data_IF_474825754429
#
_entry.id   IF_474825754429
#
_cell.length_a   1.000
_cell.length_b   1.000
_cell.length_c   1.000
_cell.angle_alpha   90.00
_cell.angle_beta   90.00
_cell.angle_gamma   90.00
#
_symmetry.space_group_name_H-M   'P 1'
#
loop_
_entity.id
_entity.type
_entity.pdbx_description
1 polymer ?
#
# COMPACT_ATOMS: atom_id res chain seq x y z
N UNK A 1 9.10 2.40 28.34
CA UNK A 1 7.43 2.08 28.27
C UNK A 1 7.26 1.54 27.18
N UNK A 2 6.66 0.17 27.15
CA UNK A 2 6.05 -0.41 26.31
C UNK A 2 4.51 -0.04 25.89
N UNK A 3 4.27 -0.23 24.41
CA UNK A 3 2.91 0.32 23.71
C UNK A 3 1.81 0.12 24.92
N UNK A 4 1.65 -1.16 24.92
CA UNK A 4 0.22 -1.75 26.14
C UNK A 4 0.33 -1.51 27.12
N UNK A 5 1.42 -0.93 27.94
CA UNK A 5 1.54 -0.59 29.41
C UNK A 5 0.83 1.27 29.30
N UNK A 6 1.48 1.88 28.35
CA UNK A 6 1.01 3.29 27.90
C UNK A 6 -0.41 3.36 27.56
N UNK A 7 -0.76 2.39 26.59
CA UNK A 7 -2.64 2.64 25.85
C UNK A 7 -2.97 1.68 27.15
N UNK A 8 -2.39 0.97 28.45
CA UNK A 8 -3.47 0.70 29.47
C UNK A 8 -3.53 1.89 30.63
N UNK A 9 -2.91 2.44 31.40
CA UNK A 9 -2.36 3.51 31.83
C UNK A 9 -3.31 4.73 30.76
N UNK A 10 -3.44 5.09 30.08
CA UNK A 10 -4.60 6.20 29.89
C UNK A 10 -5.49 5.85 28.99
N UNK A 11 -5.92 4.52 28.93
CA UNK A 11 -7.75 3.63 28.27
C UNK A 11 -8.66 4.72 28.81
N UNK A 12 -9.41 4.77 27.94
CA UNK A 12 -10.85 5.23 28.24
C UNK A 12 -11.44 6.69 27.13
N UNK A 13 -12.34 7.49 27.78
CA UNK A 13 -12.49 9.00 26.99
C UNK A 13 -10.95 9.59 27.43
N UNK A 14 -10.24 10.68 27.01
CA UNK A 14 -9.42 11.20 27.58
C UNK A 14 -9.51 12.42 26.56
N UNK A 15 -8.86 13.36 27.35
CA UNK A 15 -8.19 14.96 26.49
C UNK A 15 -6.76 14.90 26.90
N UNK A 16 -5.75 15.63 25.89
CA UNK A 16 -5.00 15.41 26.05
C UNK A 16 -4.63 16.57 27.62
N UNK A 17 -5.26 16.70 28.23
CA UNK A 17 -4.54 17.48 29.63
C UNK A 17 -4.59 16.24 30.51
N UNK A 18 -5.98 15.66 30.22
CA UNK A 18 -5.39 13.89 31.67
C UNK A 18 -5.15 12.96 31.12
N UNK A 19 -4.18 13.12 29.77
CA UNK A 19 -3.27 12.28 29.55
C UNK A 19 -1.74 13.14 29.64
N UNK A 20 -1.64 13.98 29.93
CA UNK A 20 -0.24 14.67 30.48
C UNK A 20 -0.44 14.54 31.61
N UNK A 21 -1.24 14.48 32.35
CA UNK A 21 -1.76 14.05 33.89
C UNK A 21 -1.18 12.98 34.43
N UNK A 22 -1.64 11.89 33.87
CA UNK A 22 -1.82 10.51 33.96
C UNK A 22 -0.49 10.09 33.53
N UNK A 23 0.18 10.79 33.16
CA UNK A 23 1.49 10.14 32.09
C UNK A 23 2.40 11.08 33.07
N UNK A 24 2.02 12.16 33.72
CA UNK A 24 3.45 12.98 34.26
C UNK A 24 4.43 13.87 33.01
N UNK A 25 3.47 14.02 31.90
CA UNK A 25 4.68 14.94 30.78
C UNK A 25 3.95 15.91 30.32
N UNK A 26 4.97 16.34 29.46
CA UNK A 26 4.82 18.02 29.27
C UNK A 26 3.50 17.61 27.90
N UNK A 27 3.38 18.93 27.53
CA UNK A 27 2.39 18.80 26.24
C UNK A 27 2.85 18.61 24.71
N UNK A 28 3.75 18.74 24.47
CA UNK A 28 4.70 18.23 23.26
C UNK A 28 4.71 17.23 23.45
N UNK A 29 5.03 16.03 24.10
CA UNK A 29 5.18 14.79 24.45
C UNK A 29 3.77 14.04 25.05
N UNK A 30 2.69 14.73 25.26
CA UNK A 30 1.62 14.12 25.73
C UNK A 30 1.03 14.35 23.79
N UNK A 31 1.51 15.23 23.13
CA UNK A 31 0.53 15.66 21.33
C UNK A 31 1.39 14.36 20.60
N UNK A 32 2.82 13.84 20.69
CA UNK A 32 3.47 12.98 20.62
C UNK A 32 2.66 11.05 20.70
N UNK A 33 2.54 11.21 21.63
CA UNK A 33 2.35 9.65 22.30
C UNK A 33 1.41 9.14 21.70
N UNK A 34 0.10 10.48 21.56
CA UNK A 34 -0.98 10.45 21.46
C UNK A 34 -1.08 9.65 19.55
N UNK A 35 -0.45 10.73 18.92
CA UNK A 35 -0.21 10.41 17.45
C UNK A 35 0.40 9.20 17.17
N UNK A 36 1.43 8.86 17.60
CA UNK A 36 2.38 7.53 18.03
C UNK A 36 0.74 6.59 18.04
N UNK A 37 0.32 6.73 19.38
CA UNK A 37 -0.34 5.53 19.12
C UNK A 37 -2.35 5.19 18.01
N UNK A 38 -2.43 6.59 17.82
CA UNK A 38 -3.10 6.55 16.56
C UNK A 38 -2.44 6.05 15.07
N UNK A 39 -1.72 6.40 14.86
CA UNK A 39 -0.40 5.48 14.06
C UNK A 39 -0.78 3.91 14.01
N UNK A 40 -0.80 3.63 15.42
CA UNK A 40 -0.87 1.97 15.73
C UNK A 40 -2.69 1.37 15.80
N UNK A 41 -3.29 2.40 16.10
CA UNK A 41 -4.92 2.19 15.76
C UNK A 41 -5.49 2.26 17.19
N UNK A 42 -4.91 2.29 18.51
CA UNK A 42 -4.84 2.82 19.59
C UNK A 42 -5.87 3.58 20.02
N UNK A 43 -6.13 4.69 18.63
CA UNK A 43 -6.83 6.54 19.38
C UNK A 43 -7.66 6.31 18.25
N UNK A 44 -9.40 6.67 18.80
CA UNK A 44 -9.95 7.63 17.55
C UNK A 44 -10.21 8.81 18.51
N UNK A 45 -10.29 9.84 17.47
CA UNK A 45 -10.40 11.55 18.13
C UNK A 45 -11.87 11.82 17.77
N UNK A 46 -12.45 12.20 18.30
CA UNK A 46 -13.67 13.16 18.16
C UNK A 46 -13.88 14.20 18.71
N UNK A 47 -14.79 15.04 18.49
CA UNK A 47 -15.13 16.05 19.16
C UNK A 47 -16.25 16.05 19.79
N UNK A 48 -16.33 17.11 21.48
CA UNK A 48 -17.52 17.24 21.98
C UNK A 48 -18.26 18.11 21.32
N UNK A 49 -19.68 18.26 21.87
CA UNK A 49 -20.06 19.48 21.64
C UNK A 49 -19.92 21.46 21.36
N UNK A 50 -18.79 20.99 22.45
CA UNK A 50 -17.77 21.90 22.98
C UNK A 50 -17.36 22.23 21.95
N UNK A 51 -17.00 21.64 20.50
CA UNK A 51 -15.52 21.52 19.81
C UNK A 51 -14.56 20.67 20.96
N UNK A 52 -14.25 20.30 21.68
CA UNK A 52 -13.40 20.29 22.62
C UNK A 52 -13.13 18.68 21.94
N UNK A 53 -11.32 18.63 22.11
CA UNK A 53 -10.76 17.10 20.87
C UNK A 53 -10.88 16.30 22.21
N UNK A 54 -11.32 15.05 21.95
CA UNK A 54 -11.24 14.04 22.78
C UNK A 54 -10.99 12.62 22.32
N UNK A 55 -10.35 12.27 22.77
CA UNK A 55 -9.06 10.70 22.47
C UNK A 55 -9.58 9.46 22.84
N UNK A 56 -10.55 8.76 22.26
CA UNK A 56 -10.87 7.19 22.99
C UNK A 56 -9.83 6.45 22.89
N UNK A 57 -9.30 5.79 23.79
CA UNK A 57 -8.14 4.78 23.92
C UNK A 57 -8.64 3.84 24.57
N UNK A 58 -8.40 2.76 23.35
CA UNK A 58 -8.49 1.34 23.61
C UNK A 58 -7.65 0.07 24.05
N UNK A 59 -7.52 -0.27 24.77
CA UNK A 59 -6.19 -1.58 24.67
C UNK A 59 -6.23 -2.53 23.17
N UNK A 60 -7.88 -2.72 22.95
CA UNK A 60 -8.22 -3.53 21.69
C UNK A 60 -7.79 -2.38 20.79
N UNK A 61 -7.62 -2.40 19.32
CA UNK A 61 -7.62 -2.14 18.58
C UNK A 61 -9.01 -1.60 17.71
N UNK A 62 -9.07 -0.04 18.21
CA UNK A 62 -10.46 0.23 17.88
C UNK A 62 -10.66 0.82 16.56
N UNK A 63 -9.38 0.55 15.82
CA UNK A 63 -9.43 0.90 14.45
C UNK A 63 -9.09 -0.14 13.53
N UNK A 64 -10.19 -0.87 13.09
CA UNK A 64 -10.29 -2.02 12.18
C UNK A 64 -8.85 -1.55 11.12
N UNK A 65 -8.07 -2.96 10.66
CA UNK A 65 -6.83 -2.12 10.16
C UNK A 65 -7.00 -2.83 8.82
N UNK A 66 -6.98 -2.39 8.06
CA UNK A 66 -6.77 -2.98 6.62
C UNK A 66 -4.99 -2.71 6.29
N UNK A 67 -4.70 -4.25 5.91
CA UNK A 67 -3.46 -4.24 5.21
C UNK A 67 -3.48 -4.33 3.54
N UNK A 68 -2.06 -4.22 3.40
CA UNK A 68 -2.55 -3.80 1.52
C UNK A 68 -2.55 -5.44 0.99
N UNK A 69 -2.52 -6.24 1.52
CA UNK A 69 -2.55 -8.02 1.44
C UNK A 69 -4.34 -7.96 1.72
N UNK A 70 -4.96 -7.98 2.68
CA UNK A 70 -6.79 -7.61 2.67
C UNK A 70 -6.97 -7.17 1.57
N UNK A 71 -6.62 -5.89 0.99
CA UNK A 71 -6.80 -5.07 -0.24
C UNK A 71 -6.38 -5.99 -1.42
N UNK A 72 -5.66 -6.81 -1.43
CA UNK A 72 -4.58 -8.17 -2.63
C UNK A 72 -6.51 -9.13 -2.43
N UNK A 73 -6.20 -9.50 -1.40
CA UNK A 73 -7.27 -10.83 -1.32
C UNK A 73 -8.21 -11.04 -1.67
N UNK A 74 -8.94 -9.02 -1.31
CA UNK A 74 -10.63 -8.69 -1.90
C UNK A 74 -10.64 -9.14 -3.50
N UNK A 75 -9.66 -8.71 -4.39
CA UNK A 75 -9.60 -8.60 -5.69
C UNK A 75 -9.22 -9.96 -6.65
N UNK A 76 -8.31 -10.50 -5.56
CA UNK A 76 -7.55 -11.38 -6.55
C UNK A 76 -8.00 -13.18 -6.55
N UNK A 77 -7.71 -13.99 -7.57
CA UNK A 77 -7.82 -15.04 -7.59
C UNK A 77 -6.89 -15.84 -6.55
N UNK A 78 -5.52 -15.37 -6.33
CA UNK A 78 -4.30 -15.87 -5.98
C UNK A 78 -4.47 -14.86 -4.70
N UNK A 79 -4.80 -15.81 -3.80
CA UNK A 79 -4.30 -15.86 -2.46
C UNK A 79 -3.27 -15.61 -1.89
N UNK A 80 -2.98 -14.71 -0.83
CA UNK A 80 -2.08 -14.24 0.17
C UNK A 80 -2.14 -14.71 1.49
N UNK A 81 -1.15 -15.23 1.83
CA UNK A 81 -1.13 -15.62 3.12
C UNK A 81 0.24 -14.86 3.65
N UNK A 82 -0.10 -14.31 4.74
CA UNK A 82 1.31 -13.44 5.53
C UNK A 82 1.14 -13.70 7.34
N UNK A 83 2.39 -14.12 7.69
CA UNK A 83 2.57 -14.28 9.15
C UNK A 83 2.43 -13.21 9.73
N UNK A 84 2.99 -12.01 8.95
CA UNK A 84 3.01 -10.74 8.96
C UNK A 84 2.06 -10.04 8.43
N UNK A 85 0.96 -9.50 9.00
CA UNK A 85 0.12 -8.83 8.01
C UNK A 85 0.26 -7.50 9.01
N UNK A 86 1.14 -6.49 8.42
CA UNK A 86 1.38 -4.87 9.06
C UNK A 86 -0.19 -4.21 8.56
N UNK A 87 -0.86 -3.99 9.49
CA UNK A 87 -2.12 -3.36 9.28
C UNK A 87 -2.45 -1.94 9.46
N UNK A 88 -2.49 -1.18 8.33
CA UNK A 88 -2.37 0.20 8.67
C UNK A 88 -3.92 0.65 9.15
N UNK A 89 -3.80 1.21 9.78
CA UNK A 89 -5.20 1.69 10.64
C UNK A 89 -4.78 3.30 10.70
N UNK A 90 -6.40 3.94 11.18
CA UNK A 90 -6.51 5.33 10.73
C UNK A 90 -7.12 5.44 9.32
N UNK A 91 -6.70 4.89 8.72
CA UNK A 91 -6.78 4.96 7.28
C UNK A 91 -7.07 3.24 6.59
N UNK A 92 -8.02 3.29 5.18
CA UNK A 92 -7.80 2.43 3.96
C UNK A 92 -6.81 2.45 3.21
N UNK A 93 -5.87 1.79 2.76
CA UNK A 93 -4.87 1.87 2.14
C UNK A 93 -5.75 1.97 0.92
N UNK A 94 -5.59 3.08 -0.67
CA UNK A 94 -5.66 2.98 -1.73
C UNK A 94 -5.55 1.71 -3.10
N UNK A 95 -6.18 1.61 -3.68
CA UNK A 95 -5.56 1.00 -4.43
C UNK A 95 -4.19 0.64 -5.56
N UNK A 96 -4.06 2.42 -5.55
CA UNK A 96 -2.87 2.45 -5.98
C UNK A 96 -1.62 2.55 -5.47
N UNK A 97 -1.35 3.05 -3.62
CA UNK A 97 -0.70 2.32 -2.83
C UNK A 97 -0.26 0.92 -2.85
N UNK A 98 -1.63 0.14 -2.70
CA UNK A 98 -1.43 -1.20 -2.76
C UNK A 98 -0.54 -1.74 -4.07
N UNK A 99 -0.78 -1.24 -5.11
CA UNK A 99 0.24 -1.82 -6.24
C UNK A 99 1.42 -1.51 -6.46
N UNK A 100 1.67 -0.14 -5.54
CA UNK A 100 3.27 0.25 -5.55
C UNK A 100 3.85 -0.42 -4.38
N UNK A 101 2.81 -0.84 -3.29
CA UNK A 101 3.19 -1.84 -2.69
C UNK A 101 3.78 -3.56 -2.93
N UNK A 102 3.03 -3.85 -3.35
CA UNK A 102 3.31 -5.27 -4.02
C UNK A 102 4.68 -5.43 -4.83
N UNK A 103 4.51 -4.46 -5.89
CA UNK A 103 5.80 -4.16 -6.36
C UNK A 103 7.24 -4.34 -5.98
N UNK A 104 7.16 -2.89 -4.91
CA UNK A 104 8.22 -3.23 -3.66
C UNK A 104 8.50 -4.23 -2.83
N UNK A 105 7.82 -5.18 -2.47
CA UNK A 105 7.96 -6.29 -1.84
C UNK A 105 9.04 -7.51 -2.54
N UNK A 106 8.97 -7.09 -4.27
CA UNK A 106 10.03 -8.28 -4.76
C UNK A 106 10.02 -9.23 -4.79
N UNK A 107 8.91 -9.98 -4.29
CA UNK A 107 7.93 -11.02 -4.17
C UNK A 107 7.00 -11.57 -5.29
N UNK A 108 7.32 -12.50 -5.86
CA UNK A 108 6.78 -12.59 -7.18
C UNK A 108 4.72 -13.00 -7.25
N UNK A 109 4.68 -13.96 -5.38
CA UNK A 109 3.26 -14.23 -5.66
C UNK A 109 2.30 -12.72 -5.51
N UNK A 110 3.43 -11.76 -4.65
CA UNK A 110 2.00 -10.49 -4.42
C UNK A 110 2.58 -9.55 -5.61
N UNK A 111 3.26 -9.50 -6.64
CA UNK A 111 3.07 -9.20 -7.90
C UNK A 111 2.36 -9.87 -8.55
N UNK A 112 1.88 -11.21 -8.67
CA UNK A 112 1.26 -11.66 -9.54
C UNK A 112 -0.04 -11.79 -9.17
N UNK A 113 -0.39 -11.67 -7.49
CA UNK A 113 -1.48 -11.28 -6.93
C UNK A 113 -2.00 -10.24 -7.30
N UNK A 114 -0.99 -8.69 -7.36
CA UNK A 114 -1.95 -7.63 -7.50
C UNK A 114 -1.86 -7.32 -9.00
N UNK A 115 -1.96 -7.57 -10.05
CA UNK A 115 -1.87 -7.51 -10.99
C UNK A 115 -3.46 -7.73 -11.42
N UNK A 116 -4.56 -7.76 -10.97
CA UNK A 116 -6.24 -7.11 -10.99
C UNK A 116 -6.43 -5.72 -10.50
N UNK A 117 -5.50 -5.78 -9.54
CA UNK A 117 -5.85 -3.99 -9.02
C UNK A 117 -5.29 -3.13 -10.19
N UNK A 118 -4.99 -3.72 -10.98
CA UNK A 118 -4.98 -2.52 -11.98
C UNK A 118 -6.71 -2.11 -12.75
N UNK A 119 -7.55 -3.23 -13.07
CA UNK A 119 -8.62 -2.89 -12.81
C UNK A 119 -9.42 -1.63 -11.87
N UNK A 120 -8.74 -1.98 -11.10
CA UNK A 120 -9.33 -1.04 -9.92
C UNK A 120 -8.94 0.42 -9.44
N UNK A 121 -7.73 0.33 -10.35
CA UNK A 121 -6.95 1.68 -10.42
C UNK A 121 -8.09 3.10 -11.25
N UNK A 122 -8.42 4.36 -9.91
CA UNK A 122 -9.34 5.10 -10.66
C UNK A 122 -8.07 6.39 -10.52
N UNK A 123 -7.07 6.60 -10.26
CA UNK A 123 -5.93 7.95 -10.27
C UNK A 123 -4.98 7.48 -10.69
N UNK A 124 -4.80 7.66 -11.94
CA UNK A 124 -3.75 7.26 -12.47
C UNK A 124 -2.35 8.17 -12.10
N UNK A 125 -2.55 9.65 -12.00
CA UNK A 125 -1.70 11.04 -11.24
C UNK A 125 -1.38 10.18 -10.36
N UNK A 126 -2.11 9.80 -9.30
CA UNK A 126 -1.84 9.02 -7.96
C UNK A 126 -0.69 8.14 -8.12
N UNK A 127 -0.84 7.44 -8.63
CA UNK A 127 -0.16 5.70 -9.13
C UNK A 127 1.12 6.53 -9.40
N UNK A 128 1.15 7.29 -10.56
CA UNK A 128 2.04 8.03 -11.08
C UNK A 128 3.24 8.52 -9.93
N UNK A 129 2.66 9.35 -9.37
CA UNK A 129 3.50 10.07 -8.09
C UNK A 129 3.88 8.96 -6.94
N UNK A 130 3.31 8.23 -6.82
CA UNK A 130 3.67 6.76 -5.39
C UNK A 130 4.90 6.28 -6.18
N UNK A 131 4.29 5.50 -7.33
CA UNK A 131 5.67 4.91 -8.37
C UNK A 131 7.33 5.79 -8.69
N UNK A 132 7.00 7.11 -8.53
CA UNK A 132 8.31 7.71 -8.97
C UNK A 132 8.81 8.23 -7.63
N UNK A 133 7.86 8.56 -6.20
CA UNK A 133 8.48 8.43 -5.10
C UNK A 133 9.18 7.27 -4.70
N UNK A 134 9.11 5.86 -5.37
CA UNK A 134 9.69 4.71 -5.20
C UNK A 134 10.59 4.34 -6.63
N UNK A 135 11.07 4.97 -7.14
CA UNK A 135 11.74 4.21 -8.38
C UNK A 135 11.32 3.02 -9.03
N UNK A 136 10.16 3.23 -9.13
CA UNK A 136 9.15 1.96 -10.04
C UNK A 136 8.31 2.14 -10.88
N UNK A 137 8.22 3.47 -11.51
CA UNK A 137 7.80 3.83 -12.49
C UNK A 137 7.57 3.18 -13.69
N UNK A 138 8.77 2.29 -14.27
CA UNK A 138 9.09 2.45 -15.80
C UNK A 138 8.74 0.31 -15.18
N UNK A 139 8.72 -0.15 -14.01
CA UNK A 139 7.90 -1.55 -13.47
C UNK A 139 6.37 -1.14 -13.25
N UNK A 140 5.82 -0.54 -13.02
CA UNK A 140 4.18 -0.14 -12.68
C UNK A 140 3.56 -0.17 -13.98
N UNK A 141 4.31 0.67 -15.37
CA UNK A 141 4.28 0.73 -16.36
C UNK A 141 4.52 -0.69 -17.51
N UNK A 142 5.28 -1.69 -17.19
CA UNK A 142 5.22 -3.01 -17.34
C UNK A 142 4.66 -3.95 -16.95
N UNK A 143 4.03 -3.77 -15.91
CA UNK A 143 3.41 -4.78 -15.28
C UNK A 143 1.26 -4.14 -15.70
N UNK A 144 1.22 -3.04 -15.43
CA UNK A 144 0.50 -2.55 -16.61
C UNK A 144 -0.28 -3.28 -17.81
N UNK A 145 1.15 -3.67 -19.36
CA UNK A 145 0.92 -3.92 -19.80
C UNK A 145 0.23 -5.35 -20.35
N UNK A 146 1.11 -5.60 -19.18
CA UNK A 146 0.82 -7.79 -18.62
C UNK A 146 -0.31 -7.86 -18.38
N UNK A 147 -1.27 -6.72 -17.67
CA UNK A 147 -2.14 -6.72 -16.38
C UNK A 147 -2.91 -6.72 -17.85
N UNK A 148 -3.01 -6.10 -18.50
CA UNK A 148 -4.28 -5.48 -20.10
C UNK A 148 -3.90 -7.07 -20.66
N UNK A 149 -3.11 -7.35 -20.85
CA UNK A 149 -3.01 -8.01 -21.90
C UNK A 149 -3.72 -9.61 -21.39
N UNK A 150 -3.53 -9.57 -19.89
CA UNK A 150 -3.67 -11.03 -19.38
C UNK A 150 -5.00 -11.47 -18.00
N UNK A 151 -5.16 -10.01 -17.51
CA UNK A 151 -5.80 -10.04 -16.49
C UNK A 151 -6.82 -9.67 -17.03
N UNK A 152 -7.67 -9.13 -17.53
CA UNK A 152 -9.22 -9.01 -18.44
C UNK A 152 -8.66 -7.35 -18.84
N UNK A 153 -10.10 -6.51 -18.44
CA UNK A 153 -10.69 -5.49 -19.03
C UNK A 153 -10.05 -4.15 -17.96
N UNK A 154 -8.85 -3.94 -18.19
CA UNK A 154 -7.70 -2.84 -17.32
C UNK A 154 -7.97 -1.56 -17.85
N UNK A 155 -8.56 -0.51 -17.28
CA UNK A 155 -8.84 0.61 -18.00
C UNK A 155 -7.59 1.48 -18.65
N UNK A 156 -7.58 2.27 -19.91
CA UNK A 156 -6.37 2.80 -20.55
C UNK A 156 -5.73 3.88 -19.37
N UNK A 157 -4.42 3.43 -19.68
CA UNK A 157 -3.53 4.47 -18.65
C UNK A 157 -3.44 5.99 -19.48
N UNK A 158 -3.39 7.01 -18.86
CA UNK A 158 -3.33 8.22 -18.85
C UNK A 158 -1.81 8.20 -19.69
N UNK A 159 -2.33 9.03 -21.04
CA UNK A 159 -1.43 9.68 -22.02
C UNK A 159 -0.20 10.16 -21.20
N UNK A 160 0.00 10.95 -20.60
CA UNK A 160 0.63 11.47 -19.60
C UNK A 160 1.29 11.29 -18.64
N UNK A 161 0.90 9.87 -18.03
CA UNK A 161 1.07 8.91 -17.32
C UNK A 161 2.35 7.99 -18.31
N UNK A 162 2.21 7.14 -19.49
CA UNK A 162 2.49 6.71 -20.04
C UNK A 162 3.67 7.81 -20.91
N UNK A 163 3.78 8.74 -21.14
CA UNK A 163 4.97 9.95 -21.58
C UNK A 163 6.18 10.26 -21.11
N UNK A 164 5.58 10.04 -19.97
CA UNK A 164 6.49 10.32 -18.51
C UNK A 164 6.89 8.91 -17.69
N UNK A 165 6.14 7.82 -18.41
CA UNK A 165 7.25 6.52 -17.64
C UNK A 165 7.76 5.66 -18.54
N UNK A 166 7.75 5.95 -19.96
CA UNK A 166 8.40 5.31 -21.05
C UNK A 166 9.96 6.01 -20.80
N UNK A 167 10.99 5.01 -20.96
CA UNK A 167 12.39 5.12 -20.77
C UNK A 167 12.91 5.89 -21.68
N UNK A 168 13.82 7.09 -21.72
CA UNK A 168 14.84 6.99 -22.59
C UNK A 168 15.83 6.24 -23.69
N UNK A 169 15.97 6.50 -24.54
CA UNK A 169 16.98 5.80 -25.16
C UNK A 169 18.57 5.98 -24.20
N UNK A 170 18.73 5.89 -24.10
CA UNK A 170 19.90 5.88 -22.78
C UNK A 170 20.24 4.92 -22.05
N UNK A 171 19.01 5.07 -21.39
CA UNK A 171 18.10 3.97 -19.93
C UNK A 171 18.37 2.43 -20.33
N UNK A 172 18.97 2.21 -19.25
CA UNK A 172 19.29 0.49 -18.48
C UNK A 172 17.92 0.10 -18.54
N UNK A 173 17.51 -1.50 -19.07
CA UNK A 173 17.23 -1.92 -18.30
C UNK A 173 16.60 -2.50 -16.73
N UNK A 174 16.06 -2.48 -16.41
CA UNK A 174 15.52 -2.79 -15.07
C UNK A 174 14.97 -3.78 -14.38
N UNK A 175 14.77 -4.42 -13.32
CA UNK A 175 14.08 -5.99 -12.83
C UNK A 175 13.24 -5.51 -12.42
N UNK A 176 12.22 -5.95 -11.97
CA UNK A 176 10.79 -6.00 -11.52
C UNK A 176 11.64 -6.72 -10.41
N UNK A 177 12.23 -7.76 -10.57
CA UNK A 177 13.05 -8.72 -8.95
C UNK A 177 14.10 -9.50 -10.26
N UNK A 178 15.31 -9.02 -9.31
CA UNK A 178 16.44 -9.24 -9.52
C UNK A 178 16.78 -10.48 -10.09
N UNK A 179 17.75 -10.76 -11.21
CA UNK A 179 17.57 -11.93 -12.12
C UNK A 179 16.64 -12.84 -12.32
N UNK A 180 15.57 -12.34 -12.40
CA UNK A 180 14.00 -12.80 -12.84
C UNK A 180 13.82 -11.98 -14.30
N UNK A 181 13.50 -12.64 -15.56
CA UNK A 181 12.87 -12.28 -16.88
C UNK A 181 12.06 -13.49 -17.26
N UNK A 182 10.97 -13.36 -18.08
CA UNK A 182 10.43 -13.61 -18.96
C UNK A 182 11.13 -14.02 -20.03
N UNK A 183 10.44 -15.30 -21.00
CA UNK A 183 10.87 -15.21 -22.24
C UNK A 183 9.15 -14.97 -23.27
N UNK A 184 8.15 -14.35 -22.07
CA UNK A 184 7.01 -14.58 -23.04
C UNK A 184 6.40 -12.76 -23.37
N UNK A 185 6.84 -12.52 -22.37
CA UNK A 185 6.91 -10.62 -22.63
C UNK A 185 7.42 -9.87 -23.07
N UNK A 186 8.79 -10.35 -24.04
CA UNK A 186 9.89 -9.74 -25.06
C UNK A 186 9.41 -8.17 -25.20
N UNK A 187 7.70 -7.94 -25.72
CA UNK A 187 7.40 -6.77 -26.29
C UNK A 187 7.19 -6.12 -25.24
N UNK A 188 6.73 -6.31 -24.68
CA UNK A 188 6.32 -5.45 -23.29
C UNK A 188 7.62 -5.33 -22.46
N UNK A 189 8.93 -5.95 -22.47
CA UNK A 189 9.81 -5.06 -21.27
C UNK A 189 10.88 -4.72 -22.30
N UNK A 190 10.89 -4.73 -24.16
CA UNK A 190 11.56 -3.56 -24.54
C UNK A 190 10.95 -2.55 -24.66
N UNK A 191 9.71 -2.26 -24.29
CA UNK A 191 8.44 -0.80 -24.54
C UNK A 191 9.30 -0.29 -23.04
N UNK A 192 9.26 -0.74 -21.98
CA UNK A 192 9.70 -0.47 -20.52
C UNK A 192 10.89 -0.64 -20.28
N UNK A 193 11.69 -1.12 -21.14
CA UNK A 193 13.26 -1.38 -20.51
C UNK A 193 13.02 -2.01 -19.30
N UNK A 194 12.37 -3.24 -18.97
CA UNK A 194 12.03 -3.59 -17.66
C UNK A 194 11.59 -5.29 -17.45
N UNK A 195 12.50 -5.52 -17.39
CA UNK A 195 12.65 -7.68 -16.98
C UNK A 195 10.99 -7.74 -15.87
N UNK A 196 10.35 -8.95 -16.67
CA UNK A 196 8.85 -9.33 -16.10
C UNK A 196 9.61 -9.84 -15.43
N UNK A 197 9.25 -10.75 -14.14
CA UNK A 197 9.89 -11.95 -13.14
C UNK A 197 9.27 -12.96 -13.69
N UNK A 198 7.75 -13.23 -14.19
CA UNK A 198 7.42 -14.30 -14.41
C UNK A 198 6.58 -14.36 -15.97
N UNK A 199 6.20 -15.96 -16.14
CA UNK A 199 6.20 -15.98 -17.67
C UNK A 199 3.97 -15.98 -17.52
N UNK A 200 3.71 -16.53 -18.86
CA UNK A 200 2.74 -16.42 -19.25
C UNK A 200 1.98 -17.63 -18.32
N UNK A 201 2.20 -18.68 -17.94
CA UNK A 201 1.96 -20.16 -17.37
C UNK A 201 1.26 -19.22 -15.77
N UNK A 202 2.09 -18.77 -15.51
CA UNK A 202 2.10 -17.92 -13.71
C UNK A 202 0.97 -17.44 -13.71
N UNK A 203 0.20 -16.98 -14.85
CA UNK A 203 -0.87 -16.10 -14.94
C UNK A 203 -2.31 -17.62 -15.12
N UNK A 204 -2.24 -18.45 -15.36
CA UNK A 204 -3.33 -19.24 -15.28
C UNK A 204 -4.73 -19.20 -14.70
N UNK A 205 -4.15 -18.39 -13.56
CA UNK A 205 -5.59 -18.62 -12.71
C UNK A 205 -6.12 -17.41 -12.31
N UNK A 206 -6.13 -16.48 -13.60
CA UNK A 206 -6.56 -15.28 -14.10
C UNK A 206 -7.70 -15.37 -15.59
N UNK A 207 -7.34 -17.00 -16.00
CA UNK A 207 -7.68 -17.42 -17.36
C UNK A 207 -9.39 -17.66 -17.08
N UNK A 208 -9.55 -18.52 -15.54
CA UNK A 208 -11.06 -18.98 -14.71
C UNK A 208 -11.83 -17.77 -15.13
#
# INVERSE_FOLDING_TARGET
MRTQELVNKIKGIQTLESIKSALNVDRARAIYLVYRLKRKGYVKTQYTSDKKRVYHISPENVLGGTSYVDIINKYSPIKLSSSEVHKIHGRVPSIEETLVYSVKTRKIRYILAALVLYRKVKNWSELYRLAKENNLVREIGALYDVARKKVGKVRRMEKRFINHALPKEDESYRFVIQHLQSKDFQNIENRWRVHVPFNENDLEDYKK
#
